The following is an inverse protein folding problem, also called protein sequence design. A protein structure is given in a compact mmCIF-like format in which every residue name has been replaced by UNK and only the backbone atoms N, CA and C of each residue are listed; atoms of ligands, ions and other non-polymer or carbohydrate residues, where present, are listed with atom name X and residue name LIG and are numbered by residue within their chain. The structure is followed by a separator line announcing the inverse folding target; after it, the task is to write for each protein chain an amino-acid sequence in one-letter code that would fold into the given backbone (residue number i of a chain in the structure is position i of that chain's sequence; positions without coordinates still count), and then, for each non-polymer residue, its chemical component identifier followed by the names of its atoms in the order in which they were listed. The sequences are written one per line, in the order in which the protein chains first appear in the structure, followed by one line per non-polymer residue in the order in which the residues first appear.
data_IF_226849078146
#
_entry.id   IF_226849078146
#
_cell.length_a   1.000
_cell.length_b   1.000
_cell.length_c   1.000
_cell.angle_alpha   90.00
_cell.angle_beta   90.00
_cell.angle_gamma   90.00
#
_symmetry.space_group_name_H-M   'P 1'
#
loop_
_entity.id
_entity.type
_entity.pdbx_description
1 polymer ?
#
# COMPACT_ATOMS: atom_id res chain seq x y z
N UNK A 1 36.58 42.01 3.57
CA UNK A 1 36.85 40.28 3.71
C UNK A 1 34.71 40.00 5.17
N UNK A 2 35.12 40.91 5.87
CA UNK A 2 33.40 40.62 6.57
C UNK A 2 32.02 40.98 5.72
N UNK A 3 31.99 41.29 4.60
CA UNK A 3 30.91 41.40 3.39
C UNK A 3 31.17 39.71 3.07
N UNK A 4 31.91 40.01 2.12
CA UNK A 4 32.00 38.79 1.72
C UNK A 4 32.00 37.07 2.59
N UNK A 5 32.22 37.48 4.03
CA UNK A 5 31.84 36.25 4.65
C UNK A 5 30.45 36.50 5.23
N UNK A 6 29.68 37.28 5.60
CA UNK A 6 27.67 37.14 5.48
C UNK A 6 27.40 36.75 4.62
N UNK A 7 27.90 37.79 3.11
CA UNK A 7 27.29 36.91 1.90
C UNK A 7 27.37 35.28 1.64
N UNK A 8 28.44 34.85 1.69
CA UNK A 8 28.41 33.29 2.03
C UNK A 8 27.89 32.49 2.80
N UNK A 9 28.08 32.77 4.61
CA UNK A 9 27.41 32.21 5.31
C UNK A 9 25.60 32.32 5.01
N UNK A 10 25.16 33.22 4.11
CA UNK A 10 24.06 33.40 3.82
C UNK A 10 23.54 32.83 2.77
N UNK A 11 24.33 32.41 1.29
CA UNK A 11 24.06 31.52 0.40
C UNK A 11 24.56 29.87 1.24
N UNK A 12 24.87 29.92 1.79
CA UNK A 12 25.25 28.23 2.87
C UNK A 12 24.21 27.67 3.30
N UNK A 13 23.42 28.91 4.08
CA UNK A 13 21.99 28.39 5.17
C UNK A 13 20.82 28.63 3.83
N UNK A 14 20.80 29.21 3.02
CA UNK A 14 20.37 29.04 1.71
C UNK A 14 20.02 27.83 1.12
N UNK A 15 21.29 27.42 0.74
CA UNK A 15 21.36 26.03 -0.04
C UNK A 15 20.71 24.94 1.64
N UNK A 16 21.21 24.82 2.82
CA UNK A 16 20.32 24.09 3.79
C UNK A 16 19.28 24.11 3.87
N UNK A 17 18.20 25.31 3.57
CA UNK A 17 17.02 25.55 3.64
C UNK A 17 16.44 24.84 2.45
N UNK A 18 17.14 25.20 1.15
CA UNK A 18 16.28 24.47 0.13
C UNK A 18 16.39 22.87 -0.07
N UNK A 19 17.31 22.30 0.79
CA UNK A 19 17.64 21.15 0.50
C UNK A 19 16.24 20.60 1.29
N UNK A 20 16.06 21.70 2.97
CA UNK A 20 14.79 21.05 3.56
C UNK A 20 13.31 20.40 3.13
N UNK A 21 13.16 22.16 1.98
CA UNK A 21 12.04 22.68 0.88
C UNK A 21 11.80 21.18 -0.13
N UNK A 22 13.19 20.66 -0.46
CA UNK A 22 13.19 19.37 -1.38
C UNK A 22 12.85 18.35 -0.61
N UNK A 23 12.92 17.91 0.58
CA UNK A 23 12.49 16.74 1.23
C UNK A 23 11.01 16.57 1.93
N UNK A 24 10.67 18.08 2.13
CA UNK A 24 9.23 18.24 2.50
C UNK A 24 8.26 17.83 1.34
N UNK A 25 8.67 18.35 0.05
CA UNK A 25 8.30 18.10 -1.05
C UNK A 25 8.28 16.62 -1.60
N UNK A 26 9.31 15.99 -1.22
CA UNK A 26 9.39 14.34 -1.45
C UNK A 26 8.43 13.61 -0.81
N UNK A 27 7.83 14.18 0.87
CA UNK A 27 7.28 13.81 1.76
C UNK A 27 5.90 13.80 1.66
N UNK A 28 5.71 14.68 1.01
CA UNK A 28 4.47 14.82 0.49
C UNK A 28 4.17 14.50 -0.90
N UNK A 29 5.20 14.07 -2.05
CA UNK A 29 4.47 12.93 -2.80
C UNK A 29 4.32 11.36 -2.33
N UNK A 30 4.92 11.11 -1.12
CA UNK A 30 4.91 10.08 -0.65
C UNK A 30 3.95 9.52 -0.42
N UNK A 31 3.19 10.34 0.62
CA UNK A 31 1.54 10.75 0.93
C UNK A 31 0.89 10.51 0.13
N UNK A 32 0.85 10.69 -1.06
CA UNK A 32 0.01 11.17 -2.06
C UNK A 32 0.26 9.88 -3.31
N UNK A 33 1.38 8.90 -2.91
CA UNK A 33 0.98 7.53 -3.53
C UNK A 33 0.43 6.54 -2.66
N UNK A 34 0.90 6.64 -1.43
CA UNK A 34 -0.27 5.64 -0.09
C UNK A 34 -1.57 5.67 -0.32
N UNK A 35 -1.74 6.99 -0.61
CA UNK A 35 -3.47 7.15 -0.83
C UNK A 35 -3.54 6.79 -2.12
N UNK A 36 -3.07 6.77 -3.14
CA UNK A 36 -3.78 6.19 -4.29
C UNK A 36 -3.50 4.91 -4.64
N UNK A 37 -2.48 4.15 -4.05
CA UNK A 37 -2.52 2.97 -3.63
C UNK A 37 -3.49 1.93 -2.67
N UNK A 38 -4.08 2.87 -1.98
CA UNK A 38 -4.76 2.45 -1.07
C UNK A 38 -6.40 2.34 -1.99
N UNK A 39 -6.52 3.70 -2.35
CA UNK A 39 -7.70 3.31 -3.63
C UNK A 39 -7.85 2.61 -4.49
N UNK A 40 -6.77 2.57 -5.44
CA UNK A 40 -6.57 1.21 -6.10
C UNK A 40 -6.56 0.03 -5.73
N UNK A 41 -6.26 -0.05 -4.70
CA UNK A 41 -6.49 -1.63 -4.01
C UNK A 41 -7.70 -2.07 -3.16
N UNK A 42 -8.44 -1.09 -3.45
CA UNK A 42 -9.94 -1.21 -2.82
C UNK A 42 -10.70 -1.41 -4.10
N UNK A 43 -10.11 -0.66 -5.06
CA UNK A 43 -11.09 -0.64 -6.39
C UNK A 43 -10.79 -2.45 -7.61
N UNK A 44 -9.23 -2.89 -7.05
CA UNK A 44 -9.25 -3.79 -7.17
C UNK A 44 -10.22 -5.28 -6.16
N UNK A 45 -10.11 -5.23 -4.84
CA UNK A 45 -10.86 -5.72 -3.97
C UNK A 45 -11.88 -6.17 -4.19
N UNK A 46 -12.71 -5.02 -4.58
CA UNK A 46 -14.53 -5.09 -5.50
C UNK A 46 -15.09 -5.02 -6.27
N UNK A 47 -13.88 -5.37 -7.47
CA UNK A 47 -13.86 -5.83 -8.53
C UNK A 47 -15.15 -6.81 -9.34
N UNK A 48 -16.45 -6.49 -9.67
CA UNK A 48 -16.93 -7.70 -10.19
C UNK A 48 -16.51 -8.30 -11.58
N UNK A 49 -16.39 -9.51 -11.87
CA UNK A 49 -15.94 -9.98 -12.78
C UNK A 49 -17.20 -10.73 -13.56
N UNK A 50 -18.43 -10.71 -12.99
CA UNK A 50 -19.64 -10.91 -13.64
C UNK A 50 -20.18 -9.64 -14.80
N UNK A 51 -19.64 -8.29 -14.43
CA UNK A 51 -20.05 -7.33 -15.13
C UNK A 51 -19.28 -7.38 -16.78
N UNK A 52 -19.96 -6.12 -17.24
CA UNK A 52 -20.24 -6.37 -18.91
C UNK A 52 -18.42 -6.32 -19.38
N UNK A 53 -18.07 -7.06 -20.50
CA UNK A 53 -16.69 -7.10 -20.13
C UNK A 53 -15.89 -6.17 -21.07
N UNK A 54 -16.68 -5.54 -21.91
CA UNK A 54 -16.03 -4.38 -22.20
C UNK A 54 -15.78 -2.96 -21.39
N UNK A 55 -16.02 -3.15 -19.72
CA UNK A 55 -16.11 -2.44 -18.50
C UNK A 55 -14.97 -2.45 -17.86
N UNK A 56 -14.66 -4.18 -17.91
CA UNK A 56 -13.43 -4.67 -17.42
C UNK A 56 -12.14 -5.00 -18.54
N UNK A 57 -11.93 -4.58 -19.31
CA UNK A 57 -11.50 -4.48 -20.17
C UNK A 57 -11.00 -3.01 -19.72
N UNK A 58 -12.19 -1.97 -20.06
CA UNK A 58 -11.48 -0.37 -20.02
C UNK A 58 -10.75 -0.45 -18.54
N UNK A 59 -11.05 -0.87 -17.82
CA UNK A 59 -10.48 -0.58 -15.71
C UNK A 59 -9.01 -1.13 -15.94
N UNK A 60 -9.06 -2.44 -16.31
CA UNK A 60 -7.51 -3.26 -16.42
C UNK A 60 -6.70 -2.50 -17.69
N UNK A 61 -6.96 -1.61 -18.56
CA UNK A 61 -6.09 -1.20 -19.26
C UNK A 61 -5.87 0.60 -18.84
N UNK A 62 -6.90 0.81 -17.96
CA UNK A 62 -6.45 2.22 -17.50
C UNK A 62 -5.69 2.24 -16.34
N UNK A 63 -5.79 0.95 -15.73
CA UNK A 63 -5.19 -0.01 -14.20
C UNK A 63 -3.80 0.47 -14.66
N UNK A 64 -3.54 -0.34 -15.60
CA UNK A 64 -2.30 -0.70 -16.48
C UNK A 64 -1.52 0.60 -17.12
N UNK A 65 -1.91 1.73 -17.50
CA UNK A 65 -1.36 2.94 -17.80
C UNK A 65 -1.05 3.64 -16.29
N UNK A 66 -2.06 3.81 -15.53
CA UNK A 66 -1.12 4.32 -14.05
C UNK A 66 -0.83 3.73 -13.26
N UNK A 67 -0.62 2.49 -13.08
CA UNK A 67 0.58 1.37 -12.69
C UNK A 67 1.95 1.70 -13.21
N UNK A 68 2.11 2.20 -14.78
CA UNK A 68 3.31 2.53 -15.72
C UNK A 68 3.51 3.90 -15.17
N UNK A 69 2.59 4.60 -14.88
CA UNK A 69 2.79 6.34 -14.96
C UNK A 69 3.28 6.58 -13.05
N UNK A 70 2.47 5.96 -12.55
CA UNK A 70 3.13 6.18 -11.47
C UNK A 70 4.37 5.68 -10.83
N UNK A 71 4.50 4.13 -11.66
CA UNK A 71 5.92 3.94 -11.49
C UNK A 71 7.22 4.88 -11.88
N UNK A 72 6.84 5.76 -12.99
CA UNK A 72 7.90 6.51 -13.60
C UNK A 72 7.89 7.62 -12.65
N UNK A 73 6.95 8.38 -11.46
CA UNK A 73 6.97 9.25 -10.74
C UNK A 73 7.78 8.57 -9.88
N UNK A 74 7.36 7.94 -9.02
CA UNK A 74 8.17 7.03 -7.94
C UNK A 74 9.65 7.12 -8.52
N UNK A 75 10.10 6.51 -9.40
CA UNK A 75 11.55 6.11 -9.92
C UNK A 75 11.97 7.80 -9.63
N UNK A 76 11.45 9.15 -10.20
CA UNK A 76 12.37 10.00 -10.47
C UNK A 76 12.03 10.41 -8.64
N UNK A 77 10.94 10.16 -7.84
CA UNK A 77 11.17 10.74 -6.56
C UNK A 77 12.38 10.07 -5.76
N UNK A 78 12.46 9.11 -6.05
CA UNK A 78 13.34 8.16 -5.44
C UNK A 78 15.24 8.33 -5.96
N UNK A 79 14.82 8.91 -7.01
CA UNK A 79 16.05 9.63 -7.63
C UNK A 79 16.38 11.13 -6.94
N UNK A 80 15.14 11.69 -6.36
CA UNK A 80 15.65 13.19 -5.59
C UNK A 80 15.94 12.83 -3.54
N UNK A 81 15.50 11.89 -3.80
CA UNK A 81 16.10 11.40 -2.40
C UNK A 81 17.80 10.47 -1.52
N UNK A 82 17.50 9.58 -3.06
CA UNK A 82 18.83 8.75 -2.64
C UNK A 82 19.94 8.88 -3.23
N UNK A 83 21.11 8.41 -2.62
CA UNK A 83 22.44 8.69 -3.43
C UNK A 83 22.87 9.91 -3.85
N UNK A 84 23.12 10.99 -2.94
CA UNK A 84 23.54 12.05 -2.86
C UNK A 84 23.61 12.82 -1.28
N UNK A 85 25.23 12.68 -1.48
CA UNK A 85 26.22 13.75 -0.47
C UNK A 85 25.85 14.86 -0.48
N UNK A 86 25.98 15.45 0.61
CA UNK A 86 25.51 16.57 1.46
C UNK A 86 26.97 17.22 1.98
N UNK A 87 27.16 18.35 1.50
CA UNK A 87 28.73 18.77 2.73
C UNK A 87 28.23 19.56 3.39
N UNK A 88 28.72 19.36 4.87
CA UNK A 88 28.41 20.21 5.99
C UNK A 88 29.79 21.10 6.04
N UNK A 89 29.48 22.11 6.79
CA UNK A 89 30.68 23.12 7.61
C UNK A 89 31.33 22.11 8.87
N UNK A 90 32.35 21.85 9.11
CA UNK A 90 33.34 21.08 10.01
C UNK A 90 32.47 21.96 11.15
N UNK A 91 32.87 20.72 12.59
CA UNK A 91 32.56 21.33 13.99
C UNK A 91 32.97 22.49 14.08
N UNK A 92 32.65 23.30 15.45
CA UNK A 92 32.88 24.49 15.86
C UNK A 92 34.19 24.16 16.21
N UNK A 93 34.26 22.73 17.42
CA UNK A 93 35.49 22.50 17.75
C UNK A 93 36.72 22.21 16.58
N UNK A 94 36.30 21.76 15.23
CA UNK A 94 37.38 20.96 14.99
C UNK A 94 38.41 22.62 14.01
N UNK A 95 37.38 23.68 14.00
CA UNK A 95 38.01 25.07 13.84
C UNK A 95 38.54 25.72 14.50
N UNK A 96 37.98 25.60 15.73
CA UNK A 96 39.07 25.93 17.34
C UNK A 96 40.20 25.32 17.00
N UNK A 97 40.44 23.72 17.07
CA UNK A 97 41.36 23.12 17.27
C UNK A 97 42.48 23.63 16.33
N UNK A 98 42.06 23.88 14.87
CA UNK A 98 42.57 24.05 13.96
C UNK A 98 43.39 25.71 14.10
N UNK A 99 42.59 26.86 14.81
CA UNK A 99 43.41 27.83 14.86
C UNK A 99 44.00 28.15 16.11
N UNK A 100 43.80 27.11 16.80
CA UNK A 100 45.29 26.67 18.47
C UNK A 100 46.30 26.40 17.87
N UNK A 101 46.32 25.10 16.51
CA UNK A 101 47.44 24.57 15.72
C UNK A 101 48.14 25.56 15.30
N UNK A 102 47.33 27.10 14.23
CA UNK A 102 47.92 27.61 14.01
C UNK A 102 48.35 29.21 15.02
N UNK A 103 48.08 29.47 16.05
CA UNK A 103 48.31 29.96 17.02
C UNK A 103 50.13 29.60 17.78
N UNK A 104 50.00 28.40 17.86
CA UNK A 104 50.83 27.49 18.16
C UNK A 104 51.95 27.08 17.13
N UNK A 105 51.75 27.38 15.95
CA UNK A 105 52.72 26.96 14.45
C UNK A 105 53.25 28.79 14.51
N UNK A 106 52.47 29.92 15.23
CA UNK A 106 52.70 31.23 14.36
C UNK A 106 53.80 31.50 15.52
N UNK A 107 53.69 31.10 17.05
CA UNK A 107 54.73 30.91 18.07
C UNK A 107 55.99 30.26 18.14
N UNK A 108 55.79 28.59 17.24
CA UNK A 108 56.99 27.81 17.20
C UNK A 108 58.08 28.96 16.07
N UNK A 109 57.29 28.83 15.05
CA UNK A 109 58.24 29.36 13.95
C UNK A 109 58.76 31.01 14.55
N UNK A 110 57.97 31.97 15.31
CA UNK A 110 58.67 33.01 15.89
C UNK A 110 59.76 32.82 16.98
N UNK A 111 59.75 31.73 18.21
CA UNK A 111 61.07 31.34 18.12
C UNK A 111 62.33 30.60 17.75
N UNK A 112 61.65 29.63 16.38
CA UNK A 112 62.94 29.15 15.33
C UNK A 112 63.91 30.21 14.88
N UNK A 113 62.66 31.37 14.25
CA UNK A 113 63.44 32.72 13.71
C UNK A 113 64.62 33.51 14.48
N UNK A 114 64.15 33.40 15.58
CA UNK A 114 64.61 34.26 17.07
C UNK A 114 65.94 33.50 17.27
N UNK A 115 66.10 32.14 17.19
CA UNK A 115 67.04 31.22 16.94
C UNK A 115 67.70 30.87 16.54
N UNK A 116 67.33 30.97 15.08
CA UNK A 116 68.50 30.60 13.58
C UNK A 116 68.77 31.88 13.36
N UNK A 117 68.27 32.86 13.52
CA UNK A 117 68.38 34.53 12.93
C UNK A 117 68.21 34.58 11.32
N UNK A 118 66.95 33.76 11.12
CA UNK A 118 66.16 33.69 9.81
C UNK A 118 64.69 34.89 10.07
N UNK A 119 64.22 35.30 9.56
CA UNK A 119 63.63 36.22 8.62
C UNK A 119 62.19 35.68 7.86
N UNK A 120 61.36 34.79 7.95
CA UNK A 120 60.81 33.78 7.38
C UNK A 120 59.47 34.77 7.92
N UNK A 121 58.46 34.68 7.13
CA UNK A 121 57.03 35.11 7.23
C UNK A 121 56.19 34.34 8.24
N UNK A 122 56.43 35.20 9.35
CA UNK A 122 54.96 34.52 10.63
C UNK A 122 53.59 34.87 10.28
N UNK A 123 52.43 34.09 9.54
CA UNK A 123 51.30 34.08 9.40
C UNK A 123 50.85 34.49 10.33
N UNK A 124 49.53 35.33 10.09
CA UNK A 124 48.43 36.03 11.60
C UNK A 124 47.51 34.59 11.40
N UNK A 125 47.53 34.10 12.34
CA UNK A 125 46.27 32.87 12.32
C UNK A 125 44.75 33.20 12.34
N UNK A 126 44.54 34.70 12.51
CA UNK A 126 43.06 35.02 12.66
C UNK A 126 43.12 35.03 11.20
N UNK A 127 43.73 35.40 10.07
CA UNK A 127 44.38 35.95 8.73
C UNK A 127 43.61 34.53 8.02
N UNK A 128 44.36 33.41 8.46
CA UNK A 128 44.34 32.21 7.76
C UNK A 128 42.89 30.93 8.43
N UNK A 129 43.02 31.84 9.59
CA UNK A 129 41.45 30.94 9.86
C UNK A 129 40.14 31.44 9.35
N UNK A 130 40.23 33.02 8.76
CA UNK A 130 38.81 33.82 7.60
C UNK A 130 39.13 33.18 6.93
N UNK A 131 40.31 33.02 5.95
CA UNK A 131 40.61 32.57 4.89
C UNK A 131 40.39 30.88 4.31
N UNK A 132 40.65 30.11 5.55
CA UNK A 132 40.42 28.27 5.10
C UNK A 132 38.63 28.70 5.21
N UNK A 133 38.33 29.40 6.09
CA UNK A 133 35.97 29.39 6.26
C UNK A 133 36.03 29.73 5.61
N UNK A 134 36.53 31.20 4.28
CA UNK A 134 36.03 31.50 3.06
C UNK A 134 36.08 30.36 2.07
N UNK A 135 37.30 29.52 1.92
CA UNK A 135 37.17 28.98 1.20
C UNK A 135 36.88 27.18 1.29
N UNK A 136 36.51 26.93 2.63
CA UNK A 136 35.71 25.90 2.94
C UNK A 136 33.68 26.14 3.01
N UNK A 137 33.42 27.20 2.94
CA UNK A 137 31.88 27.95 2.70
C UNK A 137 32.00 27.70 1.00
N UNK A 138 32.61 28.38 0.50
CA UNK A 138 32.80 28.35 -0.92
C UNK A 138 32.14 26.86 -1.27
N UNK A 139 33.49 25.95 -1.16
CA UNK A 139 33.40 24.74 -1.49
C UNK A 139 32.31 24.15 -1.17
N UNK A 140 31.70 24.36 0.00
CA UNK A 140 30.39 23.05 0.62
C UNK A 140 29.17 24.14 -0.27
N UNK A 141 29.15 25.52 -0.63
CA UNK A 141 27.85 26.30 -1.50
C UNK A 141 27.48 25.47 -2.51
N UNK A 142 29.23 25.17 -3.55
CA UNK A 142 29.65 25.19 -4.79
C UNK A 142 28.67 23.64 -5.00
N UNK A 143 28.79 22.64 -4.21
CA UNK A 143 28.74 21.31 -4.25
C UNK A 143 27.44 20.91 -4.48
N UNK A 144 26.43 21.73 -2.77
CA UNK A 144 25.47 21.75 -2.59
C UNK A 144 24.36 21.93 -3.47
N UNK A 145 24.73 23.45 -4.04
CA UNK A 145 23.96 24.53 -4.95
C UNK A 145 23.78 23.05 -6.22
N UNK A 146 24.77 22.57 -6.63
CA UNK A 146 24.99 21.31 -7.66
C UNK A 146 23.98 20.22 -7.54
N UNK A 147 24.07 19.54 -6.40
CA UNK A 147 23.55 18.42 -5.13
C UNK A 147 21.56 19.17 -5.43
N UNK A 148 21.33 20.24 -5.16
CA UNK A 148 19.97 20.71 -5.03
C UNK A 148 19.75 20.83 -6.26
N UNK A 149 20.13 21.28 -7.49
CA UNK A 149 19.79 21.26 -8.59
C UNK A 149 19.11 20.19 -9.54
N UNK A 150 20.18 19.20 -8.99
CA UNK A 150 19.77 17.58 -10.05
C UNK A 150 18.16 17.25 -9.11
N UNK A 151 18.71 17.49 -7.69
CA UNK A 151 17.57 17.18 -6.73
C UNK A 151 15.76 18.16 -7.17
N UNK A 152 16.16 19.08 -7.61
CA UNK A 152 15.44 20.04 -8.18
C UNK A 152 14.42 19.72 -9.25
N UNK A 153 15.33 19.26 -10.14
CA UNK A 153 15.13 18.75 -11.92
C UNK A 153 14.26 17.11 -11.33
N UNK A 154 14.89 16.52 -10.43
CA UNK A 154 14.28 15.21 -9.95
C UNK A 154 12.70 14.76 -9.44
N UNK A 155 12.00 15.85 -8.85
CA UNK A 155 11.30 16.58 -7.86
C UNK A 155 10.25 17.28 -8.74
N UNK A 156 10.73 17.95 -9.88
CA UNK A 156 9.98 18.13 -10.99
C UNK A 156 9.62 17.73 -12.02
N UNK A 157 10.30 16.22 -12.29
CA UNK A 157 10.21 15.04 -12.98
C UNK A 157 8.85 14.63 -12.31
N UNK A 158 9.26 13.92 -11.24
CA UNK A 158 8.58 13.21 -10.36
C UNK A 158 7.05 13.66 -10.78
N UNK A 159 6.64 15.05 -9.69
CA UNK A 159 5.40 15.93 -10.19
C UNK A 159 4.79 15.63 -11.14
N UNK A 160 5.48 16.09 -12.74
CA UNK A 160 5.06 16.23 -13.49
C UNK A 160 4.16 14.58 -14.29
N UNK A 161 4.97 13.38 -13.64
CA UNK A 161 4.52 12.20 -13.88
C UNK A 161 3.67 11.72 -12.94
N UNK A 162 3.63 12.23 -11.73
CA UNK A 162 2.32 11.87 -10.64
C UNK A 162 0.56 12.51 -11.21
N UNK A 163 1.09 13.79 -11.70
CA UNK A 163 -0.05 14.60 -12.15
C UNK A 163 -0.44 13.55 -13.55
N UNK A 164 0.51 13.03 -14.52
CA UNK A 164 -0.12 12.52 -15.40
C UNK A 164 -0.85 10.97 -15.14
N UNK A 165 -0.44 10.82 -14.34
CA UNK A 165 -0.71 9.24 -13.17
C UNK A 165 -2.62 9.75 -12.88
N UNK A 166 -2.63 11.17 -12.65
CA UNK A 166 -4.16 11.19 -11.81
C UNK A 166 -5.10 11.09 -12.88
N UNK A 167 -4.74 11.05 -14.15
CA UNK A 167 -5.89 10.99 -15.78
C UNK A 167 -6.16 9.76 -15.65
N UNK A 168 -5.21 8.68 -15.98
CA UNK A 168 -6.54 6.95 -15.65
C UNK A 168 -6.84 6.80 -14.60
N UNK A 169 -6.18 7.35 -13.26
CA UNK A 169 -7.15 6.83 -11.95
C UNK A 169 -8.46 7.79 -12.20
N UNK A 170 -8.53 8.77 -12.35
CA UNK A 170 -9.98 9.17 -12.75
C UNK A 170 -11.20 8.54 -13.44
N UNK A 171 -10.36 8.18 -14.96
CA UNK A 171 -10.84 7.31 -15.91
C UNK A 171 -11.49 6.33 -15.00
N UNK A 172 -10.30 5.29 -14.56
CA UNK A 172 -10.48 4.13 -13.80
C UNK A 172 -11.73 4.10 -12.41
N UNK A 173 -11.63 4.95 -12.02
CA UNK A 173 -12.86 5.68 -10.85
C UNK A 173 -14.12 6.02 -11.94
N UNK A 174 -13.89 6.56 -12.97
CA UNK A 174 -15.06 6.76 -13.35
C UNK A 174 -16.38 5.11 -14.01
N UNK A 175 -15.15 4.91 -14.80
CA UNK A 175 -15.42 3.08 -15.15
C UNK A 175 -15.94 2.37 -14.26
N UNK A 176 -15.48 2.20 -12.93
CA UNK A 176 -15.64 1.80 -11.71
C UNK A 176 -17.38 1.73 -10.85
N UNK A 177 -17.36 3.16 -11.08
CA UNK A 177 -18.82 3.58 -10.23
C UNK A 177 -19.52 3.63 -11.65
N UNK A 178 -19.80 4.51 -12.99
CA UNK A 178 -20.36 3.81 -13.95
C UNK A 178 -21.15 3.00 -14.35
N UNK A 179 -20.09 1.80 -14.82
CA UNK A 179 -20.36 0.27 -15.10
C UNK A 179 -21.09 -0.60 -13.66
N UNK A 180 -21.13 -0.33 -12.68
CA UNK A 180 -21.11 -0.68 -11.36
C UNK A 180 -20.32 -1.71 -11.05
N UNK A 181 -18.94 -1.89 -10.97
CA UNK A 181 -17.50 -2.94 -10.91
C UNK A 181 -17.84 -2.78 -9.61
N UNK A 182 -18.20 -2.05 -8.45
CA UNK A 182 -18.22 -2.55 -6.95
C UNK A 182 -19.19 -3.92 -6.70
N UNK A 183 -18.55 -4.76 -6.33
CA UNK A 183 -19.68 -6.07 -5.96
C UNK A 183 -20.26 -5.25 -4.75
N UNK A 184 -19.58 -4.37 -3.41
CA UNK A 184 -20.53 -4.01 -2.38
C UNK A 184 -21.09 -2.87 -2.50
N UNK A 185 -21.33 -2.67 -3.75
CA UNK A 185 -22.60 -1.99 -4.00
C UNK A 185 -23.81 -2.16 -4.19
N UNK A 186 -25.17 -1.26 -2.97
CA UNK A 186 -26.71 -1.69 -2.71
C UNK A 186 -27.50 -2.75 -3.87
N UNK A 187 -26.60 -1.86 -5.30
CA UNK A 187 -27.92 -1.98 -6.29
C UNK A 187 -27.99 -3.37 -6.62
N UNK A 188 -26.63 -4.26 -6.20
CA UNK A 188 -26.88 -5.52 -6.82
C UNK A 188 -27.13 -6.07 -5.44
N UNK A 189 -28.03 -7.26 -6.03
CA UNK A 189 -29.05 -8.26 -5.18
C UNK A 189 -27.85 -8.96 -5.45
N UNK A 190 -26.68 -9.40 -4.26
CA UNK A 190 -26.08 -10.45 -3.39
C UNK A 190 -27.52 -11.66 -3.51
N UNK A 191 -27.55 -12.52 -4.95
CA UNK A 191 -28.01 -13.36 -4.50
C UNK A 191 -27.66 -14.35 -3.53
N UNK A 192 -28.23 -14.06 -1.79
CA UNK A 192 -28.25 -15.20 -1.36
C UNK A 192 -29.17 -16.81 -1.49
N UNK A 193 -28.05 -17.30 -2.34
CA UNK A 193 -28.94 -18.54 -3.23
C UNK A 193 -28.58 -19.32 -2.12
N UNK A 194 -29.64 -19.46 -1.00
CA UNK A 194 -29.73 -20.71 0.03
C UNK A 194 -29.82 -21.76 -0.65
N UNK A 195 -29.08 -22.78 -0.87
CA UNK A 195 -28.55 -23.90 -1.28
C UNK A 195 -29.43 -24.58 -0.52
N UNK A 196 -29.93 -24.99 0.73
CA UNK A 196 -30.40 -25.60 1.60
C UNK A 196 -31.59 -25.54 1.47
N UNK A 197 -32.55 -24.16 1.21
CA UNK A 197 -33.67 -24.23 0.67
C UNK A 197 -34.05 -24.11 -0.84
N UNK A 198 -33.24 -24.37 -1.84
CA UNK A 198 -32.89 -24.88 -2.83
C UNK A 198 -33.13 -26.71 -2.99
N UNK A 199 -32.18 -27.18 -2.39
CA UNK A 199 -32.84 -28.37 -2.13
C UNK A 199 -33.49 -28.50 -1.74
N UNK A 200 -34.14 -28.45 -0.62
CA UNK A 200 -35.56 -28.75 0.16
C UNK A 200 -36.37 -28.37 -0.79
N UNK A 201 -36.28 -27.40 -1.73
CA UNK A 201 -37.78 -27.31 -3.24
C UNK A 201 -37.65 -28.14 -4.42
N UNK A 202 -36.06 -29.05 -4.33
CA UNK A 202 -35.81 -29.82 -5.38
C UNK A 202 -36.20 -31.22 -4.44
N UNK A 203 -36.44 -31.19 -3.17
CA UNK A 203 -36.25 -32.96 -3.16
C UNK A 203 -37.93 -32.39 -3.36
N UNK A 204 -38.60 -31.29 -2.19
CA UNK A 204 -40.04 -31.28 -2.26
C UNK A 204 -40.81 -31.21 -4.31
N UNK A 205 -39.98 -30.87 -5.12
CA UNK A 205 -40.73 -31.11 -6.07
C UNK A 205 -40.61 -32.69 -7.01
N UNK A 206 -39.53 -33.20 -6.43
CA UNK A 206 -39.41 -34.66 -6.91
C UNK A 206 -40.71 -35.62 -5.93
N UNK A 207 -40.77 -35.04 -4.45
CA UNK A 207 -42.06 -35.91 -3.43
C UNK A 207 -43.22 -35.74 -4.48
N UNK A 208 -43.89 -34.01 -4.80
CA UNK A 208 -44.73 -33.69 -5.16
C UNK A 208 -44.76 -34.69 -6.71
N UNK A 209 -43.80 -34.80 -7.49
CA UNK A 209 -43.73 -35.78 -8.98
C UNK A 209 -44.19 -37.06 -8.25
N UNK A 210 -43.36 -37.43 -7.81
CA UNK A 210 -43.72 -39.01 -7.67
C UNK A 210 -44.81 -39.04 -6.58
N UNK A 211 -45.61 -38.40 -6.15
CA UNK A 211 -46.70 -38.96 -5.38
C UNK A 211 -47.97 -38.95 -6.60
N UNK A 212 -47.71 -37.47 -7.48
CA UNK A 212 -48.43 -37.36 -8.68
C UNK A 212 -48.64 -38.74 -9.94
N UNK A 213 -47.38 -39.20 -10.13
CA UNK A 213 -47.00 -40.18 -10.99
C UNK A 213 -47.77 -41.43 -10.16
N UNK A 214 -47.92 -41.29 -8.76
CA UNK A 214 -48.20 -42.88 -7.96
C UNK A 214 -49.80 -43.00 -8.05
N UNK A 215 -50.14 -41.25 -8.32
CA UNK A 215 -52.24 -41.11 -8.21
C UNK A 215 -52.50 -41.80 -10.15
N UNK A 216 -51.30 -40.94 -11.03
CA UNK A 216 -51.75 -41.44 -11.84
C UNK A 216 -51.90 -43.02 -12.49
N UNK A 217 -50.47 -43.81 -11.74
CA UNK A 217 -50.96 -45.24 -11.62
C UNK A 217 -52.40 -45.82 -11.00
N UNK A 218 -52.26 -45.39 -10.26
CA UNK A 218 -53.66 -45.80 -9.32
C UNK A 218 -55.09 -45.55 -10.21
N UNK A 219 -54.93 -44.35 -10.43
CA UNK A 219 -56.08 -44.19 -11.86
C UNK A 219 -55.98 -44.78 -13.22
N UNK A 220 -55.23 -45.90 -13.48
CA UNK A 220 -55.04 -46.47 -14.53
C UNK A 220 -54.87 -47.89 -14.42
N UNK A 221 -54.51 -48.18 -13.07
CA UNK A 221 -54.99 -49.70 -12.46
C UNK A 221 -56.48 -49.65 -12.18
N UNK A 222 -57.21 -48.77 -11.36
CA UNK A 222 -58.71 -48.53 -11.40
C UNK A 222 -59.63 -49.02 -12.65
N UNK A 223 -58.98 -49.48 -13.87
CA UNK A 223 -59.84 -49.74 -15.40
C UNK A 223 -59.74 -50.77 -15.51
N UNK A 224 -58.97 -51.60 -15.07
CA UNK A 224 -58.68 -53.20 -15.45
C UNK A 224 -58.68 -54.32 -14.48
N UNK A 225 -60.12 -55.10 -14.59
CA UNK A 225 -59.98 -56.15 -13.45
C UNK A 225 -61.07 -57.29 -14.20
N UNK A 226 -60.20 -58.32 -14.42
CA UNK A 226 -60.82 -59.63 -14.38
C UNK A 226 -59.83 -60.66 -15.07
N UNK A 227 -59.09 -61.93 -14.83
CA UNK A 227 -59.92 -62.73 -13.62
C UNK A 227 -58.33 -63.84 -13.27
N UNK A 228 -58.80 -64.50 -12.46
CA UNK A 228 -58.65 -65.91 -11.46
C UNK A 228 -57.19 -66.07 -11.70
N UNK A 229 -56.13 -66.62 -10.29
CA UNK A 229 -56.15 -68.01 -10.24
C UNK A 229 -55.21 -67.71 -8.68
N UNK A 230 -54.94 -69.34 -8.81
CA UNK A 230 -54.95 -69.88 -6.94
C UNK A 230 -53.28 -69.64 -5.90
N UNK A 231 -53.01 -70.49 -4.92
CA UNK A 231 -52.13 -70.13 -3.90
C UNK A 231 -52.01 -71.53 -3.34
N UNK A 232 -50.63 -71.75 -3.18
CA UNK A 232 -49.86 -72.09 -2.03
C UNK A 232 -48.76 -72.11 -1.83
N UNK A 233 -47.89 -72.24 -0.37
CA UNK A 233 -48.10 -71.58 0.43
C UNK A 233 -46.33 -71.16 1.38
N UNK A 234 -46.46 -70.40 2.61
CA UNK A 234 -44.90 -69.72 2.90
C UNK A 234 -44.17 -70.84 3.94
N UNK A 235 -43.10 -69.97 4.67
CA UNK A 235 -42.57 -68.44 4.79
C UNK A 235 -41.21 -68.28 4.58
N UNK A 236 -39.85 -67.96 5.38
CA UNK A 236 -40.02 -66.84 6.44
C UNK A 236 -39.55 -65.22 5.89
N UNK A 237 -39.58 -64.70 7.48
CA UNK A 237 -38.70 -63.28 6.72
C UNK A 237 -37.13 -62.97 7.11
N UNK A 238 -36.27 -62.00 7.22
CA UNK A 238 -35.60 -61.48 8.11
C UNK A 238 -35.42 -59.85 7.96
N UNK A 239 -35.52 -59.20 9.01
CA UNK A 239 -35.33 -58.02 9.87
C UNK A 239 -34.99 -56.47 8.74
N UNK A 240 -35.60 -55.54 8.81
CA UNK A 240 -35.43 -53.99 8.38
C UNK A 240 -33.96 -53.58 9.07
N UNK A 241 -33.03 -52.94 8.29
CA UNK A 241 -32.34 -52.26 8.82
C UNK A 241 -32.47 -51.09 9.15
N UNK A 242 -31.75 -50.93 10.78
CA UNK A 242 -31.89 -49.30 11.14
C UNK A 242 -31.13 -48.38 10.62
N UNK A 243 -31.97 -46.46 10.38
CA UNK A 243 -31.10 -45.51 10.09
C UNK A 243 -30.03 -45.62 11.06
N UNK A 244 -28.81 -45.67 10.71
CA UNK A 244 -27.64 -44.73 11.01
C UNK A 244 -26.85 -43.68 11.74
N UNK A 245 -27.19 -43.39 12.90
CA UNK A 245 -27.31 -42.21 13.42
C UNK A 245 -25.93 -41.09 12.70
N UNK A 246 -26.69 -39.99 12.64
CA UNK A 246 -25.81 -38.83 12.02
C UNK A 246 -25.21 -38.62 13.46
N UNK A 247 -24.08 -38.30 13.54
CA UNK A 247 -23.03 -37.50 14.34
C UNK A 247 -22.87 -35.96 14.12
N UNK A 248 -23.34 -35.28 14.75
CA UNK A 248 -23.06 -34.03 14.54
C UNK A 248 -21.88 -33.27 15.44
N UNK A 249 -20.63 -33.08 15.42
CA UNK A 249 -19.95 -32.41 16.12
C UNK A 249 -19.49 -31.11 16.01
N UNK A 250 -20.54 -29.94 16.25
CA UNK A 250 -19.98 -29.20 16.53
C UNK A 250 -18.61 -28.63 17.59
N UNK A 251 -17.99 -29.60 17.20
CA UNK A 251 -16.92 -29.04 18.56
C UNK A 251 -15.69 -27.30 17.71
N UNK A 252 -16.55 -26.36 18.25
CA UNK A 252 -16.44 -24.87 18.36
C UNK A 252 -16.58 -24.76 19.30
N UNK A 253 -15.62 -24.45 19.94
CA UNK A 253 -15.67 -23.54 21.55
C UNK A 253 -16.64 -22.00 21.15
N UNK A 254 -17.80 -21.74 22.12
CA UNK A 254 -17.38 -21.26 23.31
C UNK A 254 -18.36 -21.40 24.28
N UNK A 255 -17.66 -21.29 25.30
CA UNK A 255 -18.76 -20.89 26.37
C UNK A 255 -18.76 -19.76 26.35
N UNK A 256 -20.00 -18.74 26.59
CA UNK A 256 -20.80 -17.98 27.07
C UNK A 256 -22.53 -18.60 26.87
N UNK A 257 -22.90 -18.41 28.51
CA UNK A 257 -23.93 -17.46 29.23
C UNK A 257 -24.95 -16.69 27.95
N UNK A 258 -26.04 -16.49 28.63
CA UNK A 258 -26.32 -16.02 29.69
C UNK A 258 -28.44 -16.70 29.96
N UNK A 259 -28.98 -17.09 31.14
CA UNK A 259 -30.34 -16.66 31.35
C UNK A 259 -31.38 -16.78 30.52
N UNK A 260 -32.77 -18.16 30.71
CA UNK A 260 -33.55 -17.88 31.44
C UNK A 260 -34.23 -19.23 31.81
N UNK A 261 -34.49 -19.15 33.25
CA UNK A 261 -35.42 -19.68 34.12
C UNK A 261 -37.16 -19.40 33.21
N UNK A 262 -37.82 -19.72 34.23
CA UNK A 262 -38.20 -21.27 34.59
C UNK A 262 -39.64 -21.99 34.46
N UNK A 263 -39.54 -23.29 34.33
CA UNK A 263 -41.23 -24.08 34.76
C UNK A 263 -40.49 -25.20 34.65
N UNK A 264 -40.68 -25.63 35.67
CA UNK A 264 -42.14 -25.86 37.35
C UNK A 264 -42.59 -27.26 37.25
N UNK A 265 -42.80 -27.46 38.73
CA UNK A 265 -43.57 -28.66 39.11
C UNK A 265 -43.72 -30.10 38.45
N UNK A 266 -43.34 -31.21 39.32
CA UNK A 266 -43.67 -32.37 38.83
C UNK A 266 -43.10 -33.52 39.89
#
# INVERSE_FOLDING_TARGET
MKETYSLLKGIYFHEQDVREKIITRVQINLGVYVTFFAMFAYMVRMMDYDAHRGAIIAFYSSSLLFLILISVSIKYSKSAFVGMEYRNFPKATEVLEYNEKLIKYASDLKEYNKKHNIQEIIPDPSEQTEEFTLKLLAKCIDHNSSINELRRIAIKRSIKWLVFSTIPLVILSTVFVIADLDVSSPRKHTLIKDDGVSQQIEIFSKLVSNQYNQLLIQQHEATMSDENNEAPPPPPPSKPVEPSWQVSTEDAKDFVADDSHPINEG
#
